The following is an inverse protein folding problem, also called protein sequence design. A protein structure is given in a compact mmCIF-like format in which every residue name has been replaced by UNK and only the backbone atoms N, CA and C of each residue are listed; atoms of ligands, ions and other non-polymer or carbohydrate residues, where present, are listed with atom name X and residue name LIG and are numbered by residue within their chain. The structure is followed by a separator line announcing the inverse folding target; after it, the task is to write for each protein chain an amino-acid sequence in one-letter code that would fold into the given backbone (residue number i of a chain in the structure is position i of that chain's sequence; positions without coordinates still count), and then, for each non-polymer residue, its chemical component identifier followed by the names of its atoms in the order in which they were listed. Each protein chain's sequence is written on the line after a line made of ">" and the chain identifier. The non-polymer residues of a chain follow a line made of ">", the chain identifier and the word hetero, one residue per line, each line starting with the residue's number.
data_IF_881340061139
#
_entry.id   IF_881340061139
#
_cell.length_a   1.000
_cell.length_b   1.000
_cell.length_c   1.000
_cell.angle_alpha   90.00
_cell.angle_beta   90.00
_cell.angle_gamma   90.00
#
_symmetry.space_group_name_H-M   'P 1'
#
loop_
_entity.id
_entity.type
_entity.pdbx_description
1 polymer ?
#
# COMPACT_ATOMS: atom_id res chain seq x y z
N UNK A 1 10.61 -12.01 25.92
CA UNK A 1 10.38 -10.71 24.74
C UNK A 1 10.26 -11.22 23.89
N UNK A 2 9.28 -11.10 23.39
CA UNK A 2 8.37 -10.95 22.05
C UNK A 2 8.99 -9.62 21.41
N UNK A 3 9.83 -9.45 20.52
CA UNK A 3 10.19 -8.17 19.64
C UNK A 3 9.35 -7.73 18.97
N UNK A 4 8.72 -6.73 19.03
CA UNK A 4 7.93 -6.34 18.67
C UNK A 4 8.49 -6.31 17.19
N UNK A 5 8.32 -6.59 16.15
CA UNK A 5 8.62 -6.31 14.52
C UNK A 5 7.46 -5.51 14.00
N UNK A 6 7.97 -3.98 14.20
CA UNK A 6 7.16 -3.37 13.01
C UNK A 6 7.40 -3.87 11.81
N UNK A 7 6.72 -3.66 10.71
CA UNK A 7 7.14 -3.94 9.39
C UNK A 7 7.93 -3.01 8.37
N UNK A 8 9.12 -3.52 8.40
CA UNK A 8 10.22 -2.91 7.59
C UNK A 8 9.65 -2.75 6.13
N UNK A 9 8.60 -3.12 5.43
CA UNK A 9 8.72 -2.58 3.95
C UNK A 9 7.53 -1.64 4.30
N UNK A 10 6.56 -1.54 5.24
CA UNK A 10 5.76 -0.30 5.34
C UNK A 10 6.72 0.88 5.99
N UNK A 11 7.61 0.44 6.65
CA UNK A 11 8.65 1.89 6.95
C UNK A 11 9.27 2.46 5.73
N UNK A 12 9.57 1.39 4.66
CA UNK A 12 10.72 1.38 3.45
C UNK A 12 9.54 2.25 2.44
N UNK A 13 8.25 1.93 2.64
CA UNK A 13 7.47 2.57 1.55
C UNK A 13 7.22 3.93 2.02
N UNK A 14 7.09 4.27 3.28
CA UNK A 14 6.96 5.38 3.73
C UNK A 14 7.80 6.58 3.83
N UNK A 15 9.00 5.86 3.62
CA UNK A 15 10.55 6.30 3.62
C UNK A 15 10.42 6.55 1.83
N UNK A 16 10.13 6.07 0.99
CA UNK A 16 10.09 6.57 -0.06
C UNK A 16 9.01 7.57 -1.09
N UNK A 17 8.08 7.44 -0.30
CA UNK A 17 6.96 8.89 -0.23
C UNK A 17 7.12 10.08 0.62
N UNK A 18 7.60 9.71 1.71
CA UNK A 18 8.59 10.56 2.28
C UNK A 18 9.92 11.84 1.40
N UNK A 19 10.24 10.68 0.99
CA UNK A 19 12.13 11.36 0.01
C UNK A 19 10.82 11.79 -1.32
N UNK A 20 9.82 11.23 -1.83
CA UNK A 20 9.91 11.93 -3.18
C UNK A 20 8.94 13.10 -2.94
N UNK A 21 7.59 13.34 -1.62
CA UNK A 21 7.17 14.79 -1.37
C UNK A 21 8.47 15.33 -1.39
N UNK A 22 9.41 15.31 -0.66
CA UNK A 22 10.38 16.48 -0.31
C UNK A 22 11.29 17.02 -1.46
N UNK A 23 11.68 16.28 -2.45
CA UNK A 23 12.67 16.30 -3.81
C UNK A 23 12.25 16.96 -4.62
N UNK A 24 11.12 17.09 -4.95
CA UNK A 24 10.52 16.88 -6.48
C UNK A 24 9.48 17.96 -6.80
N UNK A 25 9.69 19.18 -7.87
CA UNK A 25 8.37 19.58 -8.62
C UNK A 25 7.38 18.75 -8.89
N UNK A 26 7.81 17.64 -10.02
CA UNK A 26 7.23 16.78 -10.80
C UNK A 26 6.65 15.66 -10.13
N UNK A 27 5.70 15.58 -9.08
CA UNK A 27 5.35 14.74 -8.06
C UNK A 27 4.27 13.62 -8.55
N UNK A 28 4.33 12.60 -8.44
CA UNK A 28 3.21 11.30 -8.88
C UNK A 28 2.18 10.97 -7.94
N UNK A 29 2.99 11.36 -6.53
CA UNK A 29 2.16 11.16 -5.35
C UNK A 29 2.91 12.27 -4.49
N UNK A 30 1.71 13.05 -3.73
CA UNK A 30 2.49 14.10 -2.79
C UNK A 30 2.25 13.87 -1.20
N UNK A 31 2.83 12.91 -0.71
CA UNK A 31 2.42 12.81 0.21
C UNK A 31 3.24 13.59 1.87
N UNK A 32 3.34 14.84 2.04
CA UNK A 32 3.60 15.87 2.56
C UNK A 32 3.99 15.50 3.91
N UNK A 33 2.93 14.18 4.96
CA UNK A 33 3.16 14.13 5.95
C UNK A 33 3.87 12.61 6.24
N UNK A 34 4.39 11.80 5.43
CA UNK A 34 5.07 10.96 5.23
C UNK A 34 6.25 11.26 5.99
N UNK A 35 6.67 12.39 5.95
CA UNK A 35 8.33 12.65 6.80
C UNK A 35 8.04 12.80 8.20
N UNK A 36 7.12 13.42 8.23
CA UNK A 36 6.77 13.85 9.81
C UNK A 36 6.05 12.80 10.93
N UNK A 37 5.34 11.71 9.84
CA UNK A 37 4.74 10.64 10.48
C UNK A 37 6.12 9.46 10.70
N UNK A 38 7.01 9.51 9.99
CA UNK A 38 8.52 8.68 9.97
C UNK A 38 9.04 9.32 10.89
N UNK A 39 9.27 10.74 11.45
CA UNK A 39 10.19 11.31 12.10
C UNK A 39 11.18 11.39 11.46
N UNK A 40 12.30 11.96 11.71
CA UNK A 40 13.79 12.45 11.76
C UNK A 40 14.51 11.31 11.60
N UNK A 41 14.38 10.53 12.98
CA UNK A 41 14.85 9.48 13.50
C UNK A 41 14.94 8.21 12.72
N UNK A 42 13.65 7.81 12.35
CA UNK A 42 13.22 6.68 11.43
C UNK A 42 13.49 6.78 9.97
N UNK A 43 13.58 7.86 9.39
CA UNK A 43 13.69 8.60 8.13
C UNK A 43 15.50 8.37 8.17
N UNK A 44 15.98 8.72 8.83
CA UNK A 44 17.79 8.58 8.71
C UNK A 44 18.48 7.14 8.86
N UNK A 45 17.41 6.38 10.03
CA UNK A 45 17.57 5.17 10.42
C UNK A 45 17.74 4.44 8.72
N UNK A 46 16.36 4.14 7.90
CA UNK A 46 16.62 3.97 7.07
C UNK A 46 16.70 4.11 5.48
N UNK A 47 17.37 5.34 5.80
CA UNK A 47 18.47 6.10 4.67
C UNK A 47 19.86 5.25 4.64
N UNK A 48 19.85 4.79 5.95
CA UNK A 48 21.28 4.21 6.21
C UNK A 48 20.95 2.79 5.63
N UNK A 49 20.14 1.84 6.17
CA UNK A 49 19.64 0.87 5.69
C UNK A 49 19.57 0.85 4.54
N UNK A 50 19.04 1.12 3.54
CA UNK A 50 19.44 1.66 2.29
C UNK A 50 21.02 1.81 1.39
N UNK A 51 21.24 2.84 2.35
CA UNK A 51 22.62 3.04 2.06
C UNK A 51 23.95 1.89 2.22
N UNK A 52 23.57 1.30 3.62
CA UNK A 52 24.27 -0.24 3.50
C UNK A 52 23.90 -1.05 2.58
N UNK A 53 22.60 -1.73 2.47
CA UNK A 53 21.99 -2.97 1.49
C UNK A 53 22.62 -2.53 0.24
N UNK A 54 22.47 -1.78 0.10
CA UNK A 54 22.93 -1.49 -1.57
C UNK A 54 24.60 -1.22 -2.10
N UNK A 55 25.32 -0.98 -0.58
CA UNK A 55 26.39 -0.69 -0.92
C UNK A 55 27.50 -1.87 -0.29
N UNK A 56 27.96 -2.85 -1.04
CA UNK A 56 28.97 -3.70 -1.19
C UNK A 56 30.17 -3.11 -1.57
N UNK A 57 30.53 -1.75 -2.21
CA UNK A 57 31.61 -1.28 -1.95
C UNK A 57 31.37 0.56 -1.58
N UNK A 58 31.89 0.35 -0.31
CA UNK A 58 33.21 1.53 0.40
C UNK A 58 32.15 2.83 0.50
N UNK A 59 31.59 2.66 1.92
CA UNK A 59 31.76 4.36 2.79
C UNK A 59 32.12 5.59 1.90
N UNK A 60 31.45 6.27 1.65
CA UNK A 60 31.82 7.58 0.90
C UNK A 60 30.93 8.82 2.20
N UNK A 61 31.77 9.43 2.83
CA UNK A 61 31.05 10.26 3.96
C UNK A 61 29.96 11.25 3.28
N UNK A 62 30.46 11.40 2.43
CA UNK A 62 29.46 13.43 1.87
C UNK A 62 28.16 12.90 1.62
N UNK A 63 27.20 13.53 2.59
CA UNK A 63 25.69 13.31 2.82
C UNK A 63 25.11 14.18 1.21
N UNK A 64 25.91 14.81 0.79
CA UNK A 64 24.96 15.28 -0.57
C UNK A 64 25.38 14.65 -1.68
N UNK A 65 26.26 13.10 -1.94
CA UNK A 65 26.83 12.05 -2.83
C UNK A 65 25.55 10.67 -2.68
N UNK A 66 25.95 10.63 -1.14
CA UNK A 66 24.63 10.12 -0.88
C UNK A 66 23.48 10.02 -1.51
N UNK A 67 22.66 11.18 -1.50
CA UNK A 67 21.30 11.61 -1.47
C UNK A 67 21.01 11.79 -2.75
N UNK A 68 22.07 11.83 -3.51
CA UNK A 68 22.02 11.05 -5.55
C UNK A 68 21.84 9.69 -5.08
N UNK A 69 23.05 9.05 -5.27
CA UNK A 69 22.50 7.48 -4.86
C UNK A 69 21.39 6.62 -4.51
N UNK A 70 21.14 7.41 -3.19
CA UNK A 70 19.46 7.14 -2.50
C UNK A 70 18.73 7.21 -3.23
N UNK A 71 18.65 8.43 -3.73
CA UNK A 71 17.76 8.65 -4.86
C UNK A 71 17.60 7.76 -6.53
N UNK A 72 18.33 7.44 -6.72
CA UNK A 72 18.72 6.90 -7.68
C UNK A 72 18.07 5.05 -7.46
N UNK A 73 18.49 4.81 -6.60
CA UNK A 73 18.30 3.83 -5.55
C UNK A 73 16.71 3.27 -5.28
N UNK A 74 16.04 4.44 -4.96
CA UNK A 74 14.84 4.17 -4.78
C UNK A 74 14.27 4.42 -6.18
N UNK A 75 14.61 5.19 -6.72
CA UNK A 75 13.41 5.80 -8.06
C UNK A 75 13.35 4.23 -8.86
N UNK A 76 14.91 3.56 -8.99
CA UNK A 76 15.03 2.60 -9.68
C UNK A 76 14.00 1.16 -9.18
N UNK A 77 14.21 0.79 -7.66
CA UNK A 77 13.78 -0.11 -7.20
C UNK A 77 12.64 -0.60 -6.03
N UNK A 78 12.06 0.80 -5.67
CA UNK A 78 11.38 1.35 -4.74
C UNK A 78 10.25 1.85 -5.04
N UNK A 79 10.50 3.39 -4.75
CA UNK A 79 9.78 4.16 -4.68
C UNK A 79 8.50 4.23 -6.11
N UNK A 80 8.85 3.76 -7.25
CA UNK A 80 7.36 3.79 -8.36
C UNK A 80 5.99 3.06 -7.86
N UNK A 81 6.53 1.51 -7.09
CA UNK A 81 4.94 0.73 -6.31
C UNK A 81 4.40 1.65 -5.35
N UNK A 82 5.06 2.32 -4.22
CA UNK A 82 3.67 2.59 -3.34
C UNK A 82 3.11 4.15 -3.90
N UNK A 83 4.03 5.38 -4.79
CA UNK A 83 3.58 5.89 -5.32
C UNK A 83 2.12 6.06 -6.45
N UNK A 84 2.49 4.98 -7.05
CA UNK A 84 1.13 4.75 -8.38
C UNK A 84 0.67 4.35 -8.03
N UNK A 85 0.49 2.84 -6.80
CA UNK A 85 -0.34 2.33 -6.46
C UNK A 85 -1.55 3.25 -5.45
N UNK A 86 -0.69 3.94 -4.39
CA UNK A 86 -1.35 4.85 -3.74
C UNK A 86 -1.99 6.16 -4.69
N UNK A 87 -1.33 6.83 -5.78
CA UNK A 87 -2.07 7.53 -6.69
C UNK A 87 -3.55 7.06 -7.46
N UNK A 88 -3.47 6.23 -7.43
CA UNK A 88 -4.35 5.10 -8.15
C UNK A 88 -5.46 4.90 -7.42
N UNK A 89 -5.18 4.18 -5.92
CA UNK A 89 -6.47 4.07 -4.86
C UNK A 89 -6.92 5.12 -4.65
N UNK A 90 -6.26 6.27 -4.58
CA UNK A 90 -7.00 7.78 -3.79
C UNK A 90 -7.84 8.56 -4.99
N UNK A 91 -7.11 8.31 -6.42
CA UNK A 91 -8.16 8.52 -7.62
C UNK A 91 -9.32 8.19 -7.40
N UNK A 92 -9.53 6.78 -7.10
CA UNK A 92 -10.71 6.15 -7.50
C UNK A 92 -11.44 5.90 -6.41
N UNK A 93 -10.90 6.43 -4.90
CA UNK A 93 -11.88 6.84 -3.94
C UNK A 93 -12.63 8.10 -3.89
N UNK A 94 -12.00 8.85 -4.45
CA UNK A 94 -12.49 10.06 -4.54
C UNK A 94 -13.20 10.28 -5.80
N UNK A 95 -13.64 9.60 -6.58
CA UNK A 95 -14.65 9.31 -7.91
C UNK A 95 -15.66 8.48 -7.19
N UNK A 96 -15.56 7.51 -6.16
CA UNK A 96 -16.66 6.52 -5.86
C UNK A 96 -17.23 7.22 -4.38
N UNK A 97 -16.00 8.11 -3.88
CA UNK A 97 -16.24 9.26 -2.18
C UNK A 97 -17.15 10.27 -3.77
N UNK A 98 -17.15 11.01 -4.74
CA UNK A 98 -18.09 11.94 -5.53
C UNK A 98 -19.23 11.21 -5.94
N UNK A 99 -19.21 9.95 -6.10
CA UNK A 99 -20.71 9.32 -6.18
C UNK A 99 -21.64 8.83 -5.55
N UNK A 100 -21.04 8.28 -4.40
CA UNK A 100 -22.25 7.96 -3.16
C UNK A 100 -22.21 9.05 -1.94
N UNK A 101 -21.40 9.96 -1.96
CA UNK A 101 -21.51 10.87 -1.01
C UNK A 101 -20.49 10.07 0.38
N UNK A 102 -21.86 9.65 1.36
CA UNK A 102 -21.32 9.41 2.76
C UNK A 102 -20.99 8.18 2.10
N UNK A 103 -19.63 7.80 2.72
CA UNK A 103 -18.93 6.23 2.24
C UNK A 103 -17.75 6.02 3.36
N UNK A 104 -17.72 4.73 3.13
CA UNK A 104 -16.60 4.51 3.41
C UNK A 104 -14.92 3.47 3.44
N UNK A 105 -14.39 4.12 4.02
CA UNK A 105 -12.62 3.68 3.50
C UNK A 105 -11.79 2.61 4.57
N UNK A 106 -11.71 1.67 3.71
CA UNK A 106 -11.11 0.61 4.84
C UNK A 106 -9.82 0.20 4.20
N UNK A 107 -9.08 0.32 4.46
CA UNK A 107 -7.31 0.34 4.61
C UNK A 107 -6.74 -0.99 5.18
N UNK A 108 -6.64 -2.03 4.67
CA UNK A 108 -6.25 -3.37 4.98
C UNK A 108 -4.54 -3.19 5.11
N UNK A 109 -4.40 -3.39 6.11
CA UNK A 109 -2.61 -3.23 6.59
C UNK A 109 -2.43 -1.94 5.72
N UNK A 110 -2.79 -0.57 6.69
CA UNK A 110 -2.65 0.64 6.97
C UNK A 110 -1.19 0.97 6.99
N UNK A 111 -0.32 0.43 7.86
CA UNK A 111 0.94 0.88 7.95
C UNK A 111 0.96 2.15 8.21
N UNK A 112 1.68 2.72 7.62
CA UNK A 112 2.44 4.20 7.74
C UNK A 112 1.47 5.00 6.94
N UNK A 113 -0.31 4.41 6.85
CA UNK A 113 -0.38 5.63 5.51
C UNK A 113 -0.98 6.73 6.25
N UNK A 114 -1.20 7.66 5.67
CA UNK A 114 -1.78 9.38 5.89
C UNK A 114 -2.97 9.55 5.33
N UNK A 115 -3.77 8.96 4.46
CA UNK A 115 -4.99 9.49 4.12
C UNK A 115 -5.71 10.72 5.25
N UNK A 116 -6.39 9.74 6.19
CA UNK A 116 -6.99 10.37 6.67
C UNK A 116 -6.29 11.77 8.03
N UNK A 117 -5.30 11.98 7.77
CA UNK A 117 -4.94 12.85 7.57
C UNK A 117 -4.90 14.24 6.99
N UNK A 118 -4.93 13.69 5.73
CA UNK A 118 -4.72 14.69 4.80
C UNK A 118 -6.23 14.75 3.99
N UNK A 119 -7.26 14.03 4.08
CA UNK A 119 -8.19 13.99 3.60
C UNK A 119 -9.06 15.38 4.42
N UNK A 120 -10.12 15.77 3.48
CA UNK A 120 -10.55 17.16 4.25
C UNK A 120 -11.87 16.68 3.58
N UNK A 121 -12.40 15.47 3.35
CA UNK A 121 -13.59 15.08 2.77
C UNK A 121 -14.49 14.20 4.05
N UNK A 122 -15.30 14.92 5.37
CA UNK A 122 -15.93 14.13 6.39
C UNK A 122 -16.91 13.56 6.24
N UNK A 123 -17.05 13.25 4.45
CA UNK A 123 -18.32 12.04 4.28
C UNK A 123 -17.53 11.17 3.89
N UNK A 124 -16.09 10.81 4.32
CA UNK A 124 -15.41 9.26 3.88
C UNK A 124 -15.05 8.90 5.65
N UNK A 125 -16.17 7.94 5.96
CA UNK A 125 -15.20 7.32 7.48
C UNK A 125 -13.92 6.01 7.08
N UNK A 126 -12.80 6.37 7.29
CA UNK A 126 -11.79 5.80 7.32
C UNK A 126 -11.24 4.44 8.79
N UNK A 127 -11.38 3.37 7.77
CA UNK A 127 -10.87 2.04 8.84
C UNK A 127 -9.59 1.58 8.45
N UNK A 128 -8.61 1.91 9.28
CA UNK A 128 -7.21 1.58 9.18
C UNK A 128 -7.31 0.38 9.96
N UNK A 129 -6.91 -0.78 9.30
CA UNK A 129 -6.78 -2.24 9.95
C UNK A 129 -5.10 -2.78 9.88
N UNK A 130 -4.74 -3.07 10.78
CA UNK A 130 -2.71 -3.25 10.79
C UNK A 130 -2.95 -3.96 12.13
N UNK A 131 -2.00 -4.75 12.16
CA UNK A 131 -1.26 -5.49 13.33
C UNK A 131 -1.14 -4.25 14.81
N UNK A 132 -1.73 -4.71 15.71
CA UNK A 132 -1.71 -4.46 17.06
C UNK A 132 -0.56 -3.38 17.13
N UNK A 133 1.31 -4.04 16.42
CA UNK A 133 1.92 -3.60 17.11
C UNK A 133 2.15 -2.07 16.14
N UNK A 134 1.87 -2.24 15.01
CA UNK A 134 2.15 -0.96 13.88
C UNK A 134 1.47 -0.06 14.23
N UNK A 135 -0.29 -0.62 14.40
CA UNK A 135 -1.01 0.23 15.03
C UNK A 135 -0.61 0.94 16.37
N UNK A 136 0.07 0.95 17.44
CA UNK A 136 0.73 1.33 18.38
C UNK A 136 1.58 2.42 17.85
N UNK A 137 2.51 1.58 17.18
CA UNK A 137 3.55 2.92 16.94
C UNK A 137 3.22 3.99 15.86
N UNK A 138 2.35 3.43 15.12
CA UNK A 138 1.67 5.18 14.41
C UNK A 138 0.98 5.57 15.67
N UNK A 139 0.21 5.48 16.45
CA UNK A 139 -0.92 6.28 17.15
C UNK A 139 0.37 6.79 18.64
N UNK A 140 1.49 6.23 18.50
CA UNK A 140 2.59 6.97 19.34
C UNK A 140 3.03 8.26 18.70
N UNK A 141 3.28 7.96 17.53
CA UNK A 141 4.30 8.96 16.73
C UNK A 141 2.74 10.22 16.44
N UNK A 142 1.86 9.94 15.91
CA UNK A 142 0.81 10.83 16.09
C UNK A 142 0.54 11.71 17.06
N UNK A 143 0.67 11.02 18.55
CA UNK A 143 0.19 11.72 20.17
C UNK A 143 1.85 12.67 20.23
N UNK A 144 3.32 11.91 19.71
CA UNK A 144 4.47 13.19 19.45
C UNK A 144 4.57 14.19 18.77
N UNK A 145 3.86 14.02 17.46
CA UNK A 145 3.23 15.53 16.83
C UNK A 145 2.42 16.28 16.87
N UNK A 146 1.55 15.86 18.38
CA UNK A 146 0.26 16.88 18.69
C UNK A 146 -0.63 16.63 17.61
N UNK A 147 -0.81 15.43 16.86
CA UNK A 147 -1.65 15.75 15.44
C UNK A 147 -3.07 15.46 16.12
N UNK A 148 -3.91 16.28 15.93
CA UNK A 148 -5.33 16.11 15.65
C UNK A 148 -5.45 14.80 15.49
N UNK A 149 -6.53 13.79 15.69
CA UNK A 149 -7.46 12.53 15.42
C UNK A 149 -8.37 12.87 14.80
N UNK A 150 -8.67 12.57 13.42
CA UNK A 150 -9.97 13.10 13.04
C UNK A 150 -10.97 12.35 13.29
N UNK A 151 -12.55 13.07 14.07
CA UNK A 151 -13.32 12.24 14.05
C UNK A 151 -14.31 10.70 13.59
N UNK A 152 -13.58 10.80 12.52
CA UNK A 152 -14.06 10.27 11.11
C UNK A 152 -12.86 8.94 11.22
N UNK A 153 -11.83 8.92 11.74
CA UNK A 153 -10.82 7.96 11.93
C UNK A 153 -11.04 6.51 12.59
N UNK A 154 -11.03 5.59 12.42
CA UNK A 154 -11.35 4.43 13.71
C UNK A 154 -9.90 3.47 13.09
N UNK A 155 -8.83 3.18 13.87
CA UNK A 155 -7.58 2.06 14.25
C UNK A 155 -8.21 1.15 14.65
N UNK A 156 -8.43 -0.03 13.75
CA UNK A 156 -8.84 -1.54 13.80
C UNK A 156 -7.52 -2.14 14.42
N UNK A 157 -7.30 -2.71 15.55
CA UNK A 157 -6.47 -3.54 15.40
C UNK A 157 -6.60 -5.14 15.59
N UNK A 158 -5.76 -5.55 14.43
CA UNK A 158 -6.18 -6.91 13.27
C UNK A 158 -4.60 -7.60 13.47
N UNK A 159 -4.52 -9.05 13.97
CA UNK A 159 -3.81 -10.12 13.41
C UNK A 159 -4.92 -10.75 11.98
N UNK A 160 -4.46 -10.41 10.95
CA UNK A 160 -5.21 -11.09 9.89
C UNK A 160 -4.80 -12.71 9.68
N UNK A 161 -3.88 -13.07 10.92
CA UNK A 161 -3.63 -14.75 10.99
C UNK A 161 -4.67 -15.55 12.17
N UNK A 162 -5.13 -14.36 13.13
CA UNK A 162 -5.96 -15.37 14.03
C UNK A 162 -7.54 -14.70 14.20
N UNK A 163 -7.57 -13.20 14.01
CA UNK A 163 -8.62 -12.33 14.07
C UNK A 163 -9.55 -12.60 12.52
N UNK A 164 -10.97 -12.52 13.03
CA UNK A 164 -12.19 -12.41 12.11
C UNK A 164 -12.21 -10.64 11.22
N UNK A 165 -11.81 -10.50 10.32
CA UNK A 165 -11.93 -9.18 10.10
C UNK A 165 -13.14 -8.60 10.23
N UNK A 166 -14.52 -9.28 9.82
CA UNK A 166 -15.70 -8.51 9.65
C UNK A 166 -16.28 -8.25 11.63
N UNK A 167 -16.20 -9.30 12.52
CA UNK A 167 -16.04 -9.12 13.70
C UNK A 167 -14.83 -7.67 13.99
N UNK A 168 -14.10 -7.64 13.69
CA UNK A 168 -13.46 -6.29 14.20
C UNK A 168 -13.24 -4.96 13.07
N UNK A 169 -13.93 -5.05 12.14
CA UNK A 169 -14.73 -4.02 11.96
C UNK A 169 -16.25 -3.77 12.33
N UNK A 170 -16.70 -4.64 12.65
CA UNK A 170 -18.08 -4.21 13.37
C UNK A 170 -18.10 -3.70 14.18
N UNK A 171 -17.19 -4.20 15.22
CA UNK A 171 -16.86 -3.86 16.78
C UNK A 171 -16.39 -2.38 16.70
N UNK A 172 -15.87 -1.90 15.80
CA UNK A 172 -15.04 -0.09 15.68
C UNK A 172 -16.23 0.56 14.62
N UNK A 173 -17.46 0.28 14.85
CA UNK A 173 -18.20 0.84 14.40
C UNK A 173 -18.46 1.22 12.45
N UNK A 174 -18.59 0.23 11.82
CA UNK A 174 -17.89 0.00 10.06
C UNK A 174 -20.53 -0.39 10.21
N UNK A 175 -20.57 -0.30 9.25
CA UNK A 175 -22.15 -0.11 8.94
C UNK A 175 -21.59 -0.41 7.37
N UNK A 176 -22.66 -2.48 7.62
CA UNK A 176 -22.39 -3.28 6.57
C UNK A 176 -23.36 -2.54 5.30
N UNK A 177 -24.27 -1.67 5.58
CA UNK A 177 -25.31 -0.68 4.65
C UNK A 177 -24.91 0.49 4.31
N UNK A 178 -23.58 1.02 4.63
CA UNK A 178 -22.77 1.81 3.92
C UNK A 178 -21.92 1.60 2.90
N UNK A 179 -22.00 1.88 0.91
CA UNK A 179 -21.14 1.86 0.17
C UNK A 179 -19.26 1.82 1.02
N UNK A 180 -18.76 1.21 0.75
CA UNK A 180 -17.48 0.67 1.40
C UNK A 180 -16.20 0.78 0.12
N UNK A 181 -15.07 1.24 -0.37
CA UNK A 181 -14.03 0.94 -0.82
C UNK A 181 -13.13 0.48 -0.11
N UNK A 182 -12.88 -1.10 -0.16
CA UNK A 182 -11.57 -1.13 0.67
C UNK A 182 -10.39 -1.28 -0.59
N UNK A 183 -9.17 -0.64 0.33
CA UNK A 183 -7.74 -1.25 -0.36
C UNK A 183 -6.87 -1.90 0.51
N UNK A 184 -6.00 -2.68 -0.57
CA UNK A 184 -5.54 -3.96 -0.03
C UNK A 184 -3.72 -3.79 -0.90
N UNK A 185 -3.57 -2.51 -0.54
CA UNK A 185 -2.14 -2.67 -0.99
C UNK A 185 -0.85 -2.84 -0.54
N UNK A 186 -0.31 -3.23 -1.03
CA UNK A 186 1.18 -3.93 -0.72
C UNK A 186 1.07 -4.79 -0.06
N UNK A 187 -0.02 -5.95 -0.23
CA UNK A 187 -0.56 -6.98 1.27
C UNK A 187 -0.51 -8.25 -0.03
N UNK A 188 -1.02 -8.03 -1.29
CA UNK A 188 -1.47 -9.20 -1.91
C UNK A 188 0.00 -10.10 -1.81
N UNK A 189 1.24 -9.31 -2.23
CA UNK A 189 2.74 -10.25 -2.24
C UNK A 189 3.46 -10.69 -1.19
N UNK A 190 2.13 -11.10 0.06
CA UNK A 190 2.30 -11.68 0.67
C UNK A 190 1.64 -12.85 1.29
N UNK A 191 0.52 -13.03 0.32
CA UNK A 191 -0.58 -14.36 0.63
C UNK A 191 -0.37 -15.50 -0.56
N UNK A 192 -0.91 -16.37 0.02
CA UNK A 192 -1.08 -17.13 -0.37
C UNK A 192 -2.49 -16.94 -1.75
N UNK A 193 -2.70 -17.90 -2.98
CA UNK A 193 -3.70 -17.76 -3.88
C UNK A 193 -4.92 -18.00 -2.59
N UNK A 194 -4.90 -19.32 -1.45
CA UNK A 194 -6.37 -19.26 -1.11
C UNK A 194 -6.15 -18.11 0.29
N UNK A 195 -4.96 -17.45 0.59
CA UNK A 195 -5.42 -16.68 1.61
C UNK A 195 -6.01 -15.28 0.54
N UNK A 196 -5.59 -14.85 -0.49
CA UNK A 196 -5.99 -13.54 -1.23
C UNK A 196 -7.71 -14.55 -1.98
N UNK A 197 -7.63 -15.68 -1.70
CA UNK A 197 -9.66 -16.11 -2.01
C UNK A 197 -10.08 -15.24 -0.61
N UNK A 198 -9.96 -15.93 0.05
CA UNK A 198 -10.65 -16.06 1.43
C UNK A 198 -10.74 -14.71 1.77
N UNK A 199 -9.86 -13.78 1.28
CA UNK A 199 -9.77 -11.84 2.02
C UNK A 199 -10.99 -11.77 1.32
N UNK A 200 -10.89 -11.72 -0.60
CA UNK A 200 -12.21 -11.53 -1.10
C UNK A 200 -13.52 -12.21 -1.08
N UNK A 201 -13.20 -13.14 -0.52
CA UNK A 201 -14.94 -13.87 0.00
C UNK A 201 -15.05 -12.97 1.23
N UNK A 202 -14.61 -12.76 1.91
CA UNK A 202 -14.94 -11.67 3.55
C UNK A 202 -15.70 -10.56 3.32
N UNK A 203 -14.65 -9.78 2.26
CA UNK A 203 -15.51 -8.51 2.13
C UNK A 203 -16.34 -8.81 1.00
N UNK A 204 -16.28 -9.23 0.29
CA UNK A 204 -18.05 -9.86 -0.76
C UNK A 204 -18.96 -10.30 0.49
N UNK A 205 -18.59 -10.86 1.52
CA UNK A 205 -19.73 -10.92 2.68
C UNK A 205 -20.21 -10.29 3.26
N UNK A 206 -19.79 -8.65 3.37
CA UNK A 206 -19.91 -7.65 4.63
C UNK A 206 -20.09 -6.30 3.86
N UNK A 207 -20.63 -6.52 2.53
CA UNK A 207 -20.49 -4.78 1.86
C UNK A 207 -21.44 -5.00 0.88
N UNK A 208 -21.98 -3.68 0.67
CA UNK A 208 -22.96 -4.13 -0.23
C UNK A 208 -22.81 -4.09 -1.63
N UNK A 209 -23.39 -4.01 -2.61
CA UNK A 209 -23.67 -3.79 -3.95
C UNK A 209 -23.17 -2.63 -4.15
N UNK A 210 -22.49 -2.21 -5.54
CA UNK A 210 -21.39 -1.01 -5.65
C UNK A 210 -20.27 -0.46 -4.92
N UNK A 211 -19.87 -1.68 -3.96
CA UNK A 211 -19.11 -1.43 -2.74
C UNK A 211 -17.67 -1.92 -4.14
N UNK A 212 -16.49 -1.16 -3.85
CA UNK A 212 -15.69 -1.19 -4.71
C UNK A 212 -14.22 -2.19 -3.74
N UNK A 213 -13.36 -2.61 -4.19
CA UNK A 213 -11.94 -3.39 -3.86
C UNK A 213 -11.10 -2.93 -4.88
N UNK A 214 -9.80 -1.72 -4.57
CA UNK A 214 -8.22 -1.83 -5.27
C UNK A 214 -7.70 -2.57 -4.13
N UNK A 215 -6.45 -3.10 -5.24
CA UNK A 215 -5.47 -3.62 -4.39
C UNK A 215 -4.24 -3.59 -5.93
N UNK A 216 -3.25 -3.82 -5.15
CA UNK A 216 -1.83 -4.30 -6.49
C UNK A 216 -1.56 -5.98 -6.07
N UNK A 217 -1.07 -6.55 -7.28
CA UNK A 217 -0.54 -7.40 -7.44
C UNK A 217 0.88 -8.13 -8.50
N UNK A 218 1.69 -8.85 -8.17
CA UNK A 218 3.14 -9.24 -8.62
C UNK A 218 1.87 -9.86 -9.69
N UNK A 219 3.06 -10.35 -10.83
CA UNK A 219 2.31 -11.38 -11.91
C UNK A 219 3.07 -12.32 -11.61
N UNK A 220 2.32 -13.30 -12.22
CA UNK A 220 3.39 -15.50 -11.85
C UNK A 220 4.94 -15.08 -12.49
N UNK A 221 5.15 -13.91 -13.45
CA UNK A 221 6.81 -13.93 -13.54
C UNK A 221 8.11 -13.41 -12.48
N UNK A 222 7.12 -12.65 -10.96
CA UNK A 222 7.72 -12.35 -10.57
C UNK A 222 8.78 -13.62 -9.76
N UNK A 223 7.98 -14.54 -9.26
CA UNK A 223 9.15 -16.05 -8.87
C UNK A 223 9.45 -16.50 -9.83
N UNK A 224 9.87 -16.47 -11.14
CA UNK A 224 10.26 -17.18 -12.46
C UNK A 224 11.59 -16.97 -12.33
N UNK A 225 12.27 -17.62 -12.52
CA UNK A 225 14.02 -17.12 -12.66
C UNK A 225 14.46 -17.07 -14.06
N UNK A 226 13.10 -16.50 -14.57
CA UNK A 226 13.66 -15.35 -16.01
C UNK A 226 12.94 -14.34 -15.53
N UNK A 227 12.18 -13.58 -14.98
CA UNK A 227 12.14 -12.59 -14.84
C UNK A 227 13.26 -11.19 -14.53
N UNK A 228 12.97 -9.96 -14.98
CA UNK A 228 14.01 -8.85 -15.24
C UNK A 228 15.04 -8.61 -14.03
N UNK A 229 16.11 -8.39 -14.08
CA UNK A 229 17.04 -7.75 -12.80
C UNK A 229 16.55 -7.11 -11.68
N UNK A 230 15.35 -5.49 -12.39
CA UNK A 230 14.85 -5.18 -10.95
C UNK A 230 14.07 -5.99 -10.10
N UNK A 231 12.76 -6.60 -11.19
CA UNK A 231 12.23 -7.87 -10.22
C UNK A 231 12.98 -8.56 -9.27
N UNK A 232 14.17 -9.40 -9.43
CA UNK A 232 14.38 -9.99 -8.80
C UNK A 232 15.16 -9.39 -7.55
N UNK A 233 16.02 -8.22 -7.76
CA UNK A 233 16.64 -7.36 -6.72
C UNK A 233 15.25 -6.97 -6.03
N UNK A 234 13.95 -6.70 -6.05
CA UNK A 234 12.90 -6.46 -5.11
C UNK A 234 12.53 -7.52 -4.28
N UNK A 235 12.62 -8.43 -4.97
CA UNK A 235 12.26 -9.64 -4.34
C UNK A 235 13.35 -10.18 -3.39
N UNK A 236 14.54 -10.16 -3.51
CA UNK A 236 15.78 -9.94 -3.05
C UNK A 236 15.91 -9.00 -1.52
N UNK A 237 15.41 -7.73 -1.82
CA UNK A 237 15.64 -6.96 -0.73
C UNK A 237 14.31 -7.67 0.50
N UNK A 238 12.79 -7.64 -0.01
CA UNK A 238 12.02 -7.93 0.66
C UNK A 238 12.18 -8.98 1.61
N UNK A 239 12.96 -10.19 1.02
CA UNK A 239 13.09 -11.44 1.60
C UNK A 239 14.40 -11.11 3.12
N UNK A 240 15.66 -10.24 2.39
CA UNK A 240 16.46 -9.67 3.40
C UNK A 240 15.87 -9.01 4.54
N UNK A 241 14.61 -8.09 4.13
CA UNK A 241 14.17 -7.76 5.63
C UNK A 241 13.08 -8.41 6.20
N UNK A 242 12.99 -9.73 5.39
CA UNK A 242 11.97 -10.51 6.59
C UNK A 242 10.56 -10.85 6.11
N UNK A 243 10.55 -10.13 5.05
CA UNK A 243 8.86 -10.23 4.41
C UNK A 243 8.86 -10.76 2.53
N UNK A 244 9.27 -11.67 2.79
CA UNK A 244 9.47 -12.67 1.53
C UNK A 244 7.68 -12.87 0.56
N UNK A 245 8.37 -12.61 -0.52
CA UNK A 245 6.94 -12.32 -1.48
C UNK A 245 6.70 -14.19 -1.23
N UNK A 246 5.14 -14.31 -1.37
CA UNK A 246 5.37 -15.81 -1.61
C UNK A 246 3.92 -16.43 -2.79
N UNK A 247 4.02 -14.97 -3.47
CA UNK A 247 3.23 -15.72 -4.32
C UNK A 247 3.12 -14.83 -5.53
N UNK A 248 2.79 -14.73 -6.82
CA UNK A 248 2.61 -14.29 -7.87
C UNK A 248 1.38 -14.63 -8.97
N UNK A 249 0.57 -14.07 -9.11
CA UNK A 249 -0.64 -14.10 -9.45
C UNK A 249 -0.72 -14.14 -11.37
N UNK A 250 -1.27 -14.97 -11.59
CA UNK A 250 -1.99 -15.20 -13.29
C UNK A 250 -2.87 -13.73 -12.93
N UNK A 251 -3.46 -13.34 -14.31
CA UNK A 251 -4.76 -12.35 -14.43
C UNK A 251 -5.68 -13.64 -14.24
N UNK A 252 -5.80 -14.81 -14.88
CA UNK A 252 -6.81 -15.52 -14.38
C UNK A 252 -7.44 -15.84 -12.96
N UNK A 253 -6.36 -16.17 -12.35
CA UNK A 253 -6.39 -16.69 -10.96
C UNK A 253 -7.53 -15.10 -10.46
N UNK A 254 -6.76 -13.91 -10.43
CA UNK A 254 -7.14 -13.14 -9.91
C UNK A 254 -8.52 -12.71 -10.40
N UNK A 255 -8.95 -12.60 -11.55
CA UNK A 255 -9.94 -12.82 -12.12
C UNK A 255 -11.10 -13.52 -11.69
N UNK A 256 -10.69 -14.63 -11.69
CA UNK A 256 -11.55 -16.20 -11.16
C UNK A 256 -12.15 -16.10 -9.91
N UNK A 257 -11.19 -15.32 -8.91
CA UNK A 257 -11.28 -15.11 -7.56
C UNK A 257 -12.02 -13.76 -7.14
N UNK A 258 -12.39 -13.24 -7.82
CA UNK A 258 -12.97 -11.98 -8.20
C UNK A 258 -14.66 -12.05 -8.33
N UNK A 259 -14.74 -12.94 -9.52
CA UNK A 259 -15.71 -13.18 -10.08
C UNK A 259 -16.97 -14.15 -9.00
N UNK A 260 -15.74 -15.31 -8.30
CA UNK A 260 -16.56 -16.03 -7.84
C UNK A 260 -17.09 -15.76 -6.32
N UNK A 261 -16.97 -14.32 -5.99
CA UNK A 261 -17.25 -13.51 -4.83
C UNK A 261 -18.39 -12.46 -5.38
N UNK A 262 -18.45 -12.41 -7.20
CA UNK A 262 -19.72 -11.33 -7.39
C UNK A 262 -18.65 -9.79 -7.18
N UNK A 263 -17.55 -9.92 -7.74
CA UNK A 263 -17.05 -8.80 -8.18
C UNK A 263 -16.42 -8.69 -9.49
N UNK A 264 -16.97 -7.60 -10.77
CA UNK A 264 -16.79 -7.06 -11.70
C UNK A 264 -15.51 -6.75 -11.57
N UNK A 265 -14.55 -6.67 -12.20
CA UNK A 265 -13.37 -6.07 -12.77
C UNK A 265 -13.56 -4.75 -13.24
N UNK A 266 -13.50 -3.28 -13.25
CA UNK A 266 -13.96 -2.00 -13.55
C UNK A 266 -12.56 -1.69 -14.37
N UNK A 267 -11.52 -1.62 -13.57
CA UNK A 267 -10.14 -1.05 -14.26
C UNK A 267 -9.11 -2.31 -13.91
N UNK A 268 -8.45 -2.26 -14.73
CA UNK A 268 -7.23 -3.50 -14.52
C UNK A 268 -5.76 -2.75 -15.40
N UNK A 269 -4.82 -2.01 -14.60
CA UNK A 269 -3.70 -1.22 -14.95
C UNK A 269 -2.71 -1.99 -15.09
N UNK A 270 -2.91 -2.46 -16.15
CA UNK A 270 -1.08 -3.30 -16.45
C UNK A 270 0.69 -2.09 -16.09
N UNK A 271 1.75 -3.12 -16.15
CA UNK A 271 2.84 -2.61 -16.30
C UNK A 271 2.55 -1.26 -17.12
N UNK A 272 2.30 -1.20 -18.37
CA UNK A 272 2.20 -0.86 -19.64
C UNK A 272 1.90 0.40 -19.23
N UNK A 273 0.47 0.46 -19.05
CA UNK A 273 -0.40 1.35 -18.66
C UNK A 273 0.27 2.18 -17.54
N UNK A 274 0.33 1.89 -16.47
CA UNK A 274 0.75 2.43 -15.21
C UNK A 274 2.34 3.16 -15.75
N UNK A 275 3.10 2.78 -16.70
CA UNK A 275 4.44 3.44 -17.42
C UNK A 275 3.26 4.52 -18.18
N UNK A 276 2.64 4.46 -19.02
CA UNK A 276 2.16 5.35 -19.64
C UNK A 276 1.52 6.44 -18.58
N UNK A 277 1.16 6.27 -17.72
CA UNK A 277 -0.26 7.19 -16.93
C UNK A 277 0.74 8.07 -15.72
N UNK A 278 1.35 7.24 -14.98
CA UNK A 278 2.64 7.92 -13.77
C UNK A 278 4.08 8.44 -14.20
N UNK A 279 4.22 7.92 -15.19
CA UNK A 279 5.45 7.52 -15.45
C UNK A 279 5.79 7.82 -17.01
N UNK A 280 5.35 8.43 -17.96
CA UNK A 280 5.53 8.97 -19.07
C UNK A 280 6.26 10.53 -19.31
N UNK A 281 7.26 10.50 -19.67
CA UNK A 281 8.17 11.35 -20.16
C UNK A 281 9.09 11.65 -18.67
N UNK A 282 9.57 9.94 -17.71
CA UNK A 282 10.88 10.64 -16.69
C UNK A 282 11.02 9.27 -17.27
N UNK A 283 12.70 10.19 -16.82
CA UNK A 283 13.81 9.22 -16.66
C UNK A 283 14.72 8.55 -15.93
N UNK A 284 14.18 9.60 -14.75
CA UNK A 284 14.32 8.98 -13.14
C UNK A 284 13.52 7.88 -12.67
N UNK A 285 12.45 7.54 -13.33
CA UNK A 285 11.80 6.04 -12.50
C UNK A 285 10.86 5.78 -13.79
N UNK A 286 10.52 4.44 -13.50
CA UNK A 286 10.22 3.69 -14.69
C UNK A 286 8.27 2.40 -13.68
N UNK A 287 7.69 2.53 -14.41
CA UNK A 287 7.07 0.98 -13.51
C UNK A 287 8.13 -0.36 -13.21
N UNK A 288 7.25 -1.02 -13.00
CA UNK A 288 7.79 -1.85 -12.48
C UNK A 288 7.45 -3.25 -13.68
N UNK A 289 7.68 -3.71 -14.04
CA UNK A 289 7.57 -5.28 -14.89
C UNK A 289 6.70 -5.59 -14.58
N UNK A 290 6.67 -6.11 -13.21
CA UNK A 290 5.67 -7.01 -13.15
C UNK A 290 4.76 -6.96 -12.19
N UNK A 291 4.12 -5.37 -11.93
CA UNK A 291 3.44 -5.10 -11.27
C UNK A 291 2.06 -4.55 -11.90
N UNK A 292 1.36 -4.88 -11.30
CA UNK A 292 -0.38 -4.49 -12.14
C UNK A 292 -1.78 -4.19 -10.73
N UNK A 293 -2.24 -3.19 -11.25
CA UNK A 293 -3.30 -3.03 -10.40
C UNK A 293 -4.92 -2.99 -10.80
N UNK A 294 -5.59 -3.39 -9.68
CA UNK A 294 -7.25 -3.43 -10.07
C UNK A 294 -8.11 -2.96 -9.31
N UNK A 295 -9.32 -2.70 -9.87
CA UNK A 295 -10.01 -2.06 -9.38
C UNK A 295 -11.62 -2.64 -9.79
N UNK A 296 -12.24 -3.34 -8.72
CA UNK A 296 -13.30 -4.48 -8.84
C UNK A 296 -14.80 -3.71 -8.09
N UNK A 297 -15.90 -3.87 -8.33
CA UNK A 297 -16.98 -3.61 -7.80
C UNK A 297 -17.78 -4.73 -7.59
N UNK A 298 -18.67 -4.55 -6.40
CA UNK A 298 -19.58 -5.56 -6.54
C UNK A 298 -20.64 -5.73 -6.79
N UNK A 299 -21.05 -6.80 -7.72
CA UNK A 299 -22.51 -6.49 -8.79
C UNK A 299 -23.49 -6.30 -7.47
N UNK A 300 -24.59 -6.31 -7.97
CA UNK A 300 -25.80 -6.54 -7.37
C UNK A 300 -26.38 -7.73 -7.49
N UNK A 301 -26.62 -8.24 -6.37
CA UNK A 301 -27.46 -10.09 -6.35
C UNK A 301 -28.65 -9.58 -7.21
N UNK A 302 -28.31 -10.65 -8.31
CA UNK A 302 -29.28 -10.70 -9.83
C UNK A 302 -30.67 -11.40 -8.64
#
# INVERSE_FOLDING_TARGET
>A
MVETRESVTAKLCSFARAFHSNIGSNKIFDDYLAFDLMGKDGYEEMGQLIQNDFDAEKSDKNFTFASKKIANRLNRYITPIPLSRIAFAERELNAFAQHHGKCQYVICGAGMDTFAFRNDNPDIEVFELDHPDTGRYKRRRIRELEWIIPDNLHFVPIDFSKDDMSERLLASGYDPQVPTFFAILGVSYYLTLSVFEETIRKISSMCLAESKVVFDYPDETTLLGQSVERVHTLADITEKLGEKMLHGYSYKEVYSALERYGFEIEEHETPQMIQMQYFKNRSDMAAFENINFILAYKESAS
#
